data_IF_455182045471
#
_entry.id   IF_455182045471
#
_cell.length_a   1.000
_cell.length_b   1.000
_cell.length_c   1.000
_cell.angle_alpha   90.00
_cell.angle_beta   90.00
_cell.angle_gamma   90.00
#
_symmetry.space_group_name_H-M   'P 1'
#
loop_
_entity.id
_entity.type
_entity.pdbx_description
1 polymer ?
#
# COMPACT_ATOMS: atom_id res chain seq x y z
N UNK A 1 -4.86 31.93 5.93
CA UNK A 1 -6.71 31.61 6.33
C UNK A 1 -7.60 30.96 5.29
N UNK A 2 -8.48 30.30 5.50
CA UNK A 2 -8.94 29.75 4.35
C UNK A 2 -9.76 30.84 3.81
N UNK A 3 -10.24 31.02 2.44
CA UNK A 3 -11.62 31.27 1.63
C UNK A 3 -12.88 31.04 2.01
N UNK A 4 -13.67 31.98 2.92
CA UNK A 4 -15.16 30.49 2.84
C UNK A 4 -16.05 31.28 1.78
N UNK A 5 -16.64 30.44 1.22
CA UNK A 5 -17.78 30.84 0.02
C UNK A 5 -18.57 31.88 0.77
N UNK A 6 -19.20 32.44 -0.12
CA UNK A 6 -20.05 34.42 0.37
C UNK A 6 -21.37 33.36 1.41
N UNK A 7 -21.94 32.33 0.72
CA UNK A 7 -23.37 32.52 1.69
C UNK A 7 -22.70 31.42 2.88
N UNK A 8 -21.62 30.77 3.33
CA UNK A 8 -21.30 30.45 4.67
C UNK A 8 -20.78 31.53 5.50
N UNK A 9 -20.24 32.30 4.88
CA UNK A 9 -19.82 33.40 5.89
C UNK A 9 -20.51 33.97 6.11
N UNK A 10 -21.62 34.58 5.46
CA UNK A 10 -23.10 35.09 5.81
C UNK A 10 -23.75 34.43 6.62
N UNK A 11 -23.73 33.14 6.61
CA UNK A 11 -24.13 31.97 8.06
C UNK A 11 -23.57 31.99 9.16
N UNK A 12 -22.22 32.06 9.38
CA UNK A 12 -21.59 31.98 10.53
C UNK A 12 -21.60 34.30 11.19
N UNK A 13 -22.01 34.91 10.02
CA UNK A 13 -21.91 36.00 10.85
C UNK A 13 -23.24 36.49 11.42
N UNK A 14 -24.27 35.43 11.07
CA UNK A 14 -25.44 35.81 11.81
C UNK A 14 -25.71 35.24 12.90
N UNK A 15 -24.56 34.45 13.91
CA UNK A 15 -24.48 33.95 14.69
C UNK A 15 -25.16 32.53 15.34
N UNK A 16 -26.61 32.10 14.73
CA UNK A 16 -27.46 31.02 14.65
C UNK A 16 -26.50 29.96 13.67
N UNK A 17 -25.89 28.99 14.38
CA UNK A 17 -25.42 28.40 13.32
C UNK A 17 -25.82 27.04 13.31
N UNK A 18 -26.18 26.81 12.30
CA UNK A 18 -26.99 25.08 11.58
C UNK A 18 -25.38 24.30 11.36
N UNK A 19 -24.16 24.15 11.89
CA UNK A 19 -23.30 23.13 11.08
C UNK A 19 -22.95 22.41 12.04
N UNK A 20 -22.83 21.11 10.89
CA UNK A 20 -22.19 20.22 10.90
C UNK A 20 -20.79 19.56 10.66
N UNK A 21 -20.28 18.99 11.03
CA UNK A 21 -19.01 17.93 10.16
C UNK A 21 -19.09 17.05 9.29
N UNK A 22 -18.50 16.65 8.75
CA UNK A 22 -18.93 15.52 7.66
C UNK A 22 -17.07 15.14 7.18
N UNK A 23 -16.69 13.82 7.55
CA UNK A 23 -15.90 13.00 6.82
C UNK A 23 -16.15 12.40 5.81
N UNK A 24 -15.19 12.65 4.78
CA UNK A 24 -14.89 11.56 3.56
C UNK A 24 -13.84 10.84 3.72
N UNK A 25 -13.27 9.50 3.85
CA UNK A 25 -12.32 8.54 3.72
C UNK A 25 -12.97 8.37 2.39
N UNK A 26 -11.38 8.08 1.52
CA UNK A 26 -11.67 7.55 0.04
C UNK A 26 -10.38 5.96 0.25
N UNK A 27 -11.11 5.10 0.18
CA UNK A 27 -9.55 4.00 -0.22
C UNK A 27 -9.04 4.16 -1.36
N UNK A 28 -8.21 3.18 -1.12
CA UNK A 28 -7.02 3.37 -2.37
C UNK A 28 -7.68 2.74 -3.98
N UNK A 29 -8.62 2.28 -3.49
CA UNK A 29 -9.47 1.40 -4.59
C UNK A 29 -10.37 1.86 -5.15
N UNK A 30 -10.43 3.45 -4.63
CA UNK A 30 -11.46 4.51 -5.25
C UNK A 30 -12.53 4.51 -4.32
N UNK A 31 -13.21 3.38 -3.53
CA UNK A 31 -14.77 3.87 -2.69
C UNK A 31 -14.57 4.67 -1.82
N UNK A 32 -15.36 5.84 -1.64
CA UNK A 32 -15.74 6.97 -0.79
C UNK A 32 -16.63 6.66 0.45
N UNK A 33 -16.54 6.82 1.78
CA UNK A 33 -17.22 6.67 2.74
C UNK A 33 -17.70 7.85 3.11
N UNK A 34 -18.87 8.48 3.63
CA UNK A 34 -19.02 9.94 3.99
C UNK A 34 -19.45 9.46 5.42
N UNK A 35 -19.17 10.24 6.59
CA UNK A 35 -19.36 10.59 8.07
C UNK A 35 -19.90 11.56 8.38
N UNK A 36 -20.58 11.94 8.93
CA UNK A 36 -21.51 13.20 9.83
C UNK A 36 -21.57 13.33 11.24
N UNK A 37 -21.22 14.04 12.23
CA UNK A 37 -22.06 14.15 13.60
C UNK A 37 -23.34 14.63 13.44
N UNK A 38 -23.90 14.72 12.66
CA UNK A 38 -25.23 15.04 12.55
C UNK A 38 -26.06 13.66 12.45
N UNK A 39 -27.53 13.95 12.73
CA UNK A 39 -28.51 13.13 12.96
C UNK A 39 -28.82 12.16 11.54
N UNK A 40 -28.94 12.99 10.61
CA UNK A 40 -29.41 12.89 9.52
C UNK A 40 -28.35 13.10 8.26
N UNK A 41 -28.38 11.80 7.94
CA UNK A 41 -27.23 11.59 6.23
C UNK A 41 -27.66 13.33 5.79
N UNK A 42 -26.58 13.53 5.45
CA UNK A 42 -26.12 14.62 4.75
C UNK A 42 -25.45 14.35 2.96
N UNK A 43 -25.99 15.10 1.78
CA UNK A 43 -25.54 14.24 0.72
C UNK A 43 -24.54 15.37 0.09
N UNK A 44 -23.80 15.49 -0.87
CA UNK A 44 -22.74 16.42 -1.22
C UNK A 44 -21.69 15.62 -2.38
N UNK A 45 -21.36 16.69 -3.38
CA UNK A 45 -20.57 15.65 -4.11
C UNK A 45 -20.34 14.35 -4.57
N UNK A 46 -21.73 13.77 -4.77
CA UNK A 46 -21.72 12.14 -4.76
C UNK A 46 -21.64 11.66 -4.06
N UNK A 47 -21.28 11.90 -2.66
CA UNK A 47 -21.09 11.26 -1.48
C UNK A 47 -22.37 11.86 -0.52
N UNK A 48 -22.77 10.35 0.06
CA UNK A 48 -23.53 10.20 1.23
C UNK A 48 -23.11 10.42 2.63
N UNK A 49 -23.13 11.30 3.33
CA UNK A 49 -22.63 11.21 4.22
C UNK A 49 -23.49 10.66 5.83
N UNK A 50 -23.05 9.82 5.94
CA UNK A 50 -24.40 8.95 7.29
C UNK A 50 -24.18 9.13 8.03
N UNK A 51 -24.76 9.31 9.09
CA UNK A 51 -25.44 9.57 10.55
C UNK A 51 -24.47 8.74 11.51
N UNK A 52 -23.25 9.09 12.23
CA UNK A 52 -22.54 7.34 12.51
C UNK A 52 -21.84 7.57 13.97
N UNK A 53 -22.01 6.87 14.72
CA UNK A 53 -21.72 7.23 16.39
C UNK A 53 -20.52 6.48 15.93
N UNK A 54 -19.53 7.42 15.76
CA UNK A 54 -18.15 6.91 15.95
C UNK A 54 -16.83 8.10 16.21
N UNK A 55 -17.30 8.72 14.93
CA UNK A 55 -16.72 10.21 14.54
C UNK A 55 -16.72 11.28 15.89
N UNK A 56 -16.11 11.27 16.92
CA UNK A 56 -15.72 12.44 17.66
C UNK A 56 -14.78 12.54 17.04
N UNK A 57 -14.50 14.23 16.62
CA UNK A 57 -13.99 15.17 16.88
C UNK A 57 -12.82 15.13 17.86
N UNK A 58 -11.50 14.62 18.13
CA UNK A 58 -10.35 15.33 18.93
C UNK A 58 -10.11 16.80 18.65
N UNK A 59 -9.40 17.59 19.67
CA UNK A 59 -8.63 18.79 19.17
C UNK A 59 -8.07 18.27 18.09
N UNK A 60 -8.47 19.31 17.21
CA UNK A 60 -8.00 19.62 15.61
C UNK A 60 -6.52 20.70 15.79
N UNK A 61 -5.57 20.30 16.38
CA UNK A 61 -4.17 21.16 16.44
C UNK A 61 -3.69 21.72 15.05
N UNK A 62 -3.08 23.03 14.70
CA UNK A 62 -2.44 23.50 13.38
C UNK A 62 -1.85 24.34 13.64
N UNK A 63 -0.36 23.70 13.55
CA UNK A 63 0.86 24.51 13.17
C UNK A 63 1.05 25.02 12.11
N UNK A 64 2.16 26.17 11.99
CA UNK A 64 2.33 26.76 10.68
C UNK A 64 4.14 26.13 10.34
N UNK A 65 4.19 24.66 10.97
CA UNK A 65 5.92 24.39 11.03
C UNK A 65 5.78 23.14 10.26
N UNK A 66 6.85 21.97 9.35
CA UNK A 66 6.62 21.00 9.00
C UNK A 66 6.67 19.66 9.90
N UNK A 67 6.92 19.91 10.86
CA UNK A 67 6.16 19.18 12.14
C UNK A 67 4.91 18.21 11.97
N UNK A 68 4.87 16.83 12.11
CA UNK A 68 3.91 15.94 11.91
C UNK A 68 3.42 16.27 13.49
N UNK A 69 3.67 15.97 14.19
CA UNK A 69 2.70 16.30 15.93
C UNK A 69 1.70 17.36 16.00
N UNK A 70 2.35 18.16 15.28
CA UNK A 70 1.25 19.62 14.85
C UNK A 70 0.03 19.54 14.59
N UNK A 71 -0.34 18.79 13.84
CA UNK A 71 -1.14 18.15 13.06
C UNK A 71 -2.10 17.34 12.98
N UNK A 72 -1.87 16.36 13.71
CA UNK A 72 -2.56 14.98 13.78
C UNK A 72 -3.66 15.05 14.63
N UNK A 73 -4.90 14.28 14.41
CA UNK A 73 -6.41 14.36 14.78
C UNK A 73 -6.25 12.54 15.27
N UNK A 74 -7.04 12.90 16.83
CA UNK A 74 -7.18 11.36 16.99
C UNK A 74 -8.22 11.06 16.67
N UNK A 75 -9.06 10.30 15.74
CA UNK A 75 -10.80 9.87 15.47
C UNK A 75 -10.62 8.52 15.75
N UNK A 76 -11.56 8.58 16.72
CA UNK A 76 -12.12 7.15 17.03
C UNK A 76 -13.16 6.82 15.46
N UNK A 77 -12.85 5.63 14.59
CA UNK A 77 -13.62 4.54 13.89
C UNK A 77 -14.73 3.61 14.48
N UNK A 78 -15.61 3.90 14.47
CA UNK A 78 -16.46 2.49 14.73
C UNK A 78 -17.35 2.71 13.62
N UNK A 79 -17.49 1.93 13.02
CA UNK A 79 -18.42 1.69 11.76
C UNK A 79 -18.62 0.57 11.06
N UNK A 80 -20.23 0.11 10.72
CA UNK A 80 -20.58 -1.40 10.47
C UNK A 80 -19.66 -1.68 9.49
N UNK A 81 -19.62 -0.31 8.52
CA UNK A 81 -19.00 -0.69 7.20
C UNK A 81 -16.86 -0.60 7.61
N UNK A 82 -16.76 -0.54 8.12
CA UNK A 82 -15.24 -0.38 8.65
C UNK A 82 -15.09 -1.62 9.09
N UNK A 83 -15.39 -2.97 8.33
CA UNK A 83 -14.40 -4.12 8.99
C UNK A 83 -13.00 -4.43 10.09
N UNK A 84 -12.43 -4.95 11.01
CA UNK A 84 -11.64 -5.56 11.43
C UNK A 84 -10.76 -6.12 10.20
N UNK A 85 -11.79 -7.01 9.74
CA UNK A 85 -10.62 -8.07 8.68
C UNK A 85 -10.36 -6.93 7.13
N UNK A 86 -11.06 -5.73 7.26
CA UNK A 86 -10.68 -4.79 5.91
C UNK A 86 -9.48 -3.83 6.83
N UNK A 87 -9.11 -3.38 7.92
CA UNK A 87 -8.22 -2.84 8.40
C UNK A 87 -6.86 -3.50 8.52
N UNK A 88 -6.77 -5.16 9.16
CA UNK A 88 -5.79 -6.50 9.07
C UNK A 88 -5.32 -6.15 7.79
N UNK A 89 -6.70 -6.48 6.39
CA UNK A 89 -6.41 -6.44 5.45
C UNK A 89 -5.62 -5.52 4.52
N UNK A 90 -5.34 -4.39 5.45
CA UNK A 90 -4.45 -3.07 5.14
C UNK A 90 -5.28 -2.33 4.09
N UNK A 91 -6.77 -2.61 3.71
CA UNK A 91 -7.44 -1.49 2.60
C UNK A 91 -7.95 -0.22 3.27
N UNK A 92 -7.52 0.05 4.49
CA UNK A 92 -7.26 1.73 5.20
C UNK A 92 -6.17 2.28 4.98
N UNK A 93 -4.92 1.22 4.69
CA UNK A 93 -3.96 2.29 4.70
C UNK A 93 -3.46 3.22 3.58
N UNK A 94 -3.68 4.45 4.43
CA UNK A 94 -2.91 5.99 3.34
C UNK A 94 -4.20 5.97 3.09
N UNK A 95 -5.43 5.53 3.20
CA UNK A 95 -6.73 6.12 2.91
C UNK A 95 -6.93 7.60 2.83
N UNK A 96 -7.30 8.21 1.49
CA UNK A 96 -6.96 9.84 1.98
C UNK A 96 -8.52 10.06 2.76
N UNK A 97 -8.12 11.23 3.69
CA UNK A 97 -9.68 12.04 4.50
C UNK A 97 -9.76 13.60 3.95
N UNK A 98 -10.88 13.75 3.93
CA UNK A 98 -11.34 14.90 3.89
C UNK A 98 -12.10 15.50 5.07
N UNK A 99 -11.96 16.18 5.71
CA UNK A 99 -12.65 17.03 6.69
C UNK A 99 -13.48 18.31 6.36
N UNK A 100 -14.80 18.20 6.22
CA UNK A 100 -15.95 19.32 5.57
C UNK A 100 -16.54 19.97 7.03
N UNK A 101 -16.25 21.32 7.09
CA UNK A 101 -17.47 22.27 8.02
C UNK A 101 -18.87 22.47 7.01
N UNK A 102 -20.08 22.12 7.08
CA UNK A 102 -21.15 22.03 6.65
C UNK A 102 -22.48 22.59 7.28
N UNK A 103 -23.44 23.40 6.69
CA UNK A 103 -24.24 23.58 6.82
C UNK A 103 -25.18 22.84 6.61
N UNK A 104 -26.23 21.75 7.80
CA UNK A 104 -26.80 20.85 7.63
C UNK A 104 -28.18 21.02 7.07
N UNK A 105 -28.92 22.58 7.14
CA UNK A 105 -29.79 22.89 6.45
C UNK A 105 -29.67 23.77 4.87
N UNK A 106 -28.32 23.76 4.58
CA UNK A 106 -27.79 23.68 3.07
C UNK A 106 -26.25 23.06 2.99
N UNK A 107 -26.48 21.94 2.66
CA UNK A 107 -25.18 21.38 2.28
C UNK A 107 -24.26 22.32 1.12
N UNK A 108 -24.93 22.95 0.30
CA UNK A 108 -24.30 24.13 -0.54
C UNK A 108 -23.42 24.95 0.44
N UNK A 109 -23.63 24.87 1.46
CA UNK A 109 -22.62 25.86 2.31
C UNK A 109 -21.89 25.39 3.19
N UNK A 110 -20.72 24.98 2.49
CA UNK A 110 -19.23 24.10 3.20
C UNK A 110 -18.11 24.83 2.98
N UNK A 111 -17.37 23.90 3.81
CA UNK A 111 -15.90 24.39 3.12
C UNK A 111 -15.42 23.16 3.72
N UNK A 112 -14.13 22.58 2.56
CA UNK A 112 -13.00 22.01 3.02
C UNK A 112 -11.74 22.05 4.23
N UNK A 113 -12.13 22.08 5.36
CA UNK A 113 -10.88 22.16 6.43
C UNK A 113 -9.83 21.66 6.57
N UNK A 114 -9.49 20.51 6.44
CA UNK A 114 -8.28 19.60 6.10
C UNK A 114 -8.34 17.99 4.84
N UNK A 115 -7.29 18.49 4.27
CA UNK A 115 -7.24 16.77 3.48
C UNK A 115 -5.88 15.96 4.15
N UNK A 116 -6.05 15.34 4.69
CA UNK A 116 -5.24 14.33 5.47
C UNK A 116 -5.05 12.42 4.85
N UNK A 117 -4.56 11.85 5.07
CA UNK A 117 -4.36 10.31 5.04
C UNK A 117 -4.78 9.47 6.18
N UNK A 118 -5.21 8.52 6.56
CA UNK A 118 -5.64 7.52 7.18
C UNK A 118 -3.75 7.15 7.75
N UNK A 119 -3.26 7.24 8.92
CA UNK A 119 -1.67 7.18 9.45
C UNK A 119 -2.08 5.49 10.38
N UNK A 120 -1.57 5.81 11.51
CA UNK A 120 -1.90 4.59 12.91
C UNK A 120 -2.69 4.20 12.87
N UNK A 121 -3.93 3.34 12.79
CA UNK A 121 -4.94 2.41 13.19
C UNK A 121 -4.07 1.96 14.50
N UNK A 122 -4.70 1.96 15.45
CA UNK A 122 -5.29 1.47 16.45
C UNK A 122 -5.93 0.69 17.17
N UNK A 123 -6.31 -0.26 18.15
CA UNK A 123 -7.31 -1.09 18.44
C UNK A 123 -7.64 -0.64 19.70
N UNK A 124 -8.84 -0.13 19.81
CA UNK A 124 -9.38 -0.79 21.40
C UNK A 124 -10.39 -1.14 21.88
N UNK A 125 -11.13 -1.24 23.00
CA UNK A 125 -11.49 -2.39 23.45
C UNK A 125 -12.85 -2.78 22.53
N UNK A 126 -13.56 -1.46 22.00
CA UNK A 126 -14.77 -1.28 21.04
C UNK A 126 -15.22 -0.69 20.25
N UNK A 127 -13.75 0.08 19.56
CA UNK A 127 -13.61 1.02 18.45
C UNK A 127 -12.19 0.87 17.82
N UNK A 128 -12.10 1.40 16.60
CA UNK A 128 -10.93 1.76 16.53
C UNK A 128 -10.35 3.00 16.67
N UNK A 129 -9.11 3.51 16.78
CA UNK A 129 -8.53 5.02 16.43
C UNK A 129 -7.83 4.98 15.44
N UNK A 130 -8.34 5.77 14.65
CA UNK A 130 -7.48 6.22 13.54
C UNK A 130 -6.66 7.64 14.06
N UNK A 131 -5.32 8.14 13.67
CA UNK A 131 -4.62 9.07 13.45
C UNK A 131 -4.84 9.46 11.82
N UNK A 132 -5.24 11.07 11.90
CA UNK A 132 -5.16 11.26 10.48
C UNK A 132 -4.06 11.99 10.47
N UNK A 133 -2.63 12.14 9.71
CA UNK A 133 -1.75 12.42 9.45
C UNK A 133 -2.23 13.81 8.32
N UNK A 134 -1.70 14.50 8.47
CA UNK A 134 -1.29 15.46 7.30
C UNK A 134 -0.50 15.41 6.05
N UNK A 135 -0.60 16.41 5.19
CA UNK A 135 -0.10 16.10 3.73
C UNK A 135 1.92 16.05 3.53
N UNK A 136 1.87 16.64 5.22
CA UNK A 136 3.32 17.17 5.42
C UNK A 136 3.87 15.57 5.75
N UNK A 137 2.97 14.91 5.92
CA UNK A 137 4.14 13.59 6.46
C UNK A 137 4.91 12.99 5.19
N UNK A 138 4.26 12.83 4.02
CA UNK A 138 5.19 12.70 2.92
C UNK A 138 6.34 13.00 2.56
N UNK A 139 6.73 14.61 3.30
CA UNK A 139 7.94 14.93 3.36
C UNK A 139 8.91 14.71 4.29
N UNK A 140 8.94 13.98 4.93
CA UNK A 140 9.82 13.43 6.09
C UNK A 140 10.16 12.37 5.53
N UNK A 141 9.47 12.17 4.43
CA UNK A 141 9.77 10.64 4.01
C UNK A 141 11.43 10.32 3.44
N UNK A 142 12.40 9.92 3.99
CA UNK A 142 13.70 9.54 3.52
C UNK A 142 13.31 9.12 2.05
N UNK A 143 13.77 9.95 0.95
CA UNK A 143 13.61 9.28 -0.55
C UNK A 143 15.06 9.90 -1.18
N UNK A 144 15.28 8.81 -1.80
CA UNK A 144 16.70 8.80 -2.11
C UNK A 144 17.26 6.92 -2.81
N UNK A 145 18.72 7.10 -3.80
CA UNK A 145 18.74 5.90 -3.80
C UNK A 145 20.21 4.95 -3.13
N UNK A 146 20.73 3.96 -2.43
CA UNK A 146 21.70 3.82 -1.81
C UNK A 146 22.83 3.32 -3.43
N UNK A 147 23.60 3.03 -3.21
CA UNK A 147 24.46 2.44 -3.58
C UNK A 147 24.96 1.46 -2.83
N UNK A 148 24.42 0.10 -3.86
CA UNK A 148 24.63 -1.14 -3.55
C UNK A 148 24.56 -2.32 -4.59
N UNK A 149 25.27 -3.24 -4.31
CA UNK A 149 25.43 -4.73 -5.26
C UNK A 149 23.66 -4.97 -6.23
N UNK A 150 23.13 -4.72 -5.26
CA UNK A 150 21.44 -5.41 -5.85
C UNK A 150 21.05 -3.80 -6.69
N UNK A 151 19.71 -4.69 -7.73
CA UNK A 151 18.63 -3.63 -8.33
C UNK A 151 18.19 -3.04 -7.65
N UNK A 152 17.87 -1.88 -7.19
CA UNK A 152 16.72 -1.53 -6.53
C UNK A 152 15.23 -0.80 -7.39
N UNK A 153 15.39 -1.02 -8.45
CA UNK A 153 14.36 -1.05 -9.13
C UNK A 153 13.55 -2.17 -8.91
N UNK A 154 11.88 -2.00 -8.87
CA UNK A 154 11.19 -3.43 -9.01
C UNK A 154 10.91 -3.41 -10.36
N UNK A 155 10.54 -4.96 -10.15
CA UNK A 155 10.82 -5.43 -11.54
C UNK A 155 9.38 -5.57 -12.11
N UNK A 156 9.46 -4.86 -13.58
CA UNK A 156 8.83 -4.11 -14.49
C UNK A 156 8.39 -2.79 -14.36
N UNK A 157 8.33 -2.02 -13.69
CA UNK A 157 8.55 -0.74 -13.11
C UNK A 157 9.40 0.15 -14.55
N UNK A 158 9.07 1.20 -14.68
CA UNK A 158 9.51 1.83 -15.65
C UNK A 158 11.10 2.23 -16.32
N UNK A 159 11.93 1.72 -14.30
CA UNK A 159 13.21 1.47 -14.57
C UNK A 159 13.76 0.73 -15.12
N UNK A 160 13.24 -0.53 -15.01
CA UNK A 160 13.70 -2.16 -15.19
C UNK A 160 12.99 -1.93 -16.67
N UNK A 161 11.73 -1.79 -17.18
CA UNK A 161 11.05 -2.22 -18.41
C UNK A 161 10.83 -3.59 -18.77
N UNK A 162 10.96 -4.52 -18.07
CA UNK A 162 10.35 -5.52 -18.19
C UNK A 162 8.99 -6.07 -18.32
N UNK A 163 8.70 -6.18 -19.42
CA UNK A 163 7.24 -6.69 -19.96
C UNK A 163 6.81 -8.08 -18.71
N UNK A 164 6.25 -8.11 -17.57
CA UNK A 164 5.68 -9.13 -16.81
C UNK A 164 4.86 -9.50 -17.55
N UNK A 165 3.70 -8.93 -18.22
CA UNK A 165 2.32 -9.24 -19.55
C UNK A 165 3.06 -10.18 -19.98
N UNK A 166 4.25 -11.01 -20.55
CA UNK A 166 4.66 -11.67 -21.53
C UNK A 166 4.27 -13.15 -20.67
N UNK A 167 3.95 -14.20 -21.90
CA UNK A 167 4.11 -15.24 -21.39
C UNK A 167 5.17 -16.33 -20.96
N UNK A 168 6.07 -15.72 -21.06
CA UNK A 168 7.22 -16.12 -20.16
C UNK A 168 7.21 -15.91 -18.93
N UNK A 169 6.81 -14.67 -18.30
CA UNK A 169 7.00 -14.09 -17.27
C UNK A 169 5.59 -14.07 -16.14
N UNK A 170 4.76 -14.83 -16.94
CA UNK A 170 3.52 -15.08 -16.51
C UNK A 170 2.81 -16.26 -16.79
N UNK A 171 2.26 -16.99 -14.93
CA UNK A 171 1.30 -18.04 -14.97
C UNK A 171 -0.18 -17.96 -14.79
N UNK A 172 -0.75 -18.66 -15.23
CA UNK A 172 -2.34 -18.77 -14.73
C UNK A 172 -2.77 -19.91 -14.25
N UNK A 173 -3.15 -20.03 -13.03
CA UNK A 173 -3.33 -20.95 -11.84
C UNK A 173 -4.60 -21.35 -11.15
N UNK A 174 -4.52 -22.34 -10.24
CA UNK A 174 -6.10 -22.29 -9.60
C UNK A 174 -5.39 -23.00 -8.46
N UNK A 175 -5.53 -22.77 -7.20
CA UNK A 175 -5.35 -23.70 -6.30
C UNK A 175 -6.06 -25.06 -5.97
N UNK A 176 -5.05 -26.38 -5.79
CA UNK A 176 -5.43 -27.32 -6.01
C UNK A 176 -5.65 -28.27 -4.62
N UNK A 177 -4.55 -27.91 -3.97
CA UNK A 177 -5.06 -28.57 -2.37
C UNK A 177 -4.06 -27.48 -1.03
N UNK A 178 -4.66 -27.14 0.10
CA UNK A 178 -3.86 -26.67 0.94
C UNK A 178 -2.97 -27.21 1.92
N UNK A 179 -1.69 -26.36 1.37
CA UNK A 179 -0.66 -27.74 2.43
C UNK A 179 -0.62 -26.78 4.04
N UNK A 180 -0.68 -25.56 4.15
CA UNK A 180 -0.56 -24.57 5.28
C UNK A 180 -1.12 -23.43 4.86
N UNK A 181 -1.39 -22.14 6.06
CA UNK A 181 -2.29 -20.76 5.85
C UNK A 181 -1.16 -19.71 4.75
N UNK A 182 -0.32 -19.91 4.24
CA UNK A 182 0.41 -19.62 3.78
C UNK A 182 1.51 -20.49 2.21
N UNK A 183 1.08 -21.98 2.38
CA UNK A 183 1.40 -22.71 1.53
C UNK A 183 0.41 -23.51 0.50
N UNK A 184 0.33 -23.85 -0.70
CA UNK A 184 -0.53 -24.31 -1.36
C UNK A 184 0.02 -25.07 -2.59
N UNK A 185 -0.77 -26.22 -3.17
CA UNK A 185 -0.57 -26.56 -4.48
C UNK A 185 -1.39 -26.06 -5.68
N UNK A 186 -0.43 -25.68 -6.71
CA UNK A 186 -1.54 -25.14 -7.93
C UNK A 186 -1.31 -26.06 -9.25
N UNK A 187 -2.02 -25.73 -10.27
CA UNK A 187 -2.12 -25.90 -11.26
C UNK A 187 -2.02 -25.09 -12.33
N UNK A 188 -1.16 -25.47 -13.30
CA UNK A 188 -1.02 -24.60 -14.66
C UNK A 188 0.21 -24.20 -14.76
N UNK A 189 1.50 -24.34 -13.85
CA UNK A 189 2.38 -24.02 -13.51
C UNK A 189 3.75 -25.03 -14.13
N UNK A 190 3.33 -26.38 -14.83
CA UNK A 190 4.27 -27.62 -14.74
C UNK A 190 5.40 -26.90 -16.05
N UNK A 191 4.83 -25.77 -16.92
CA UNK A 191 6.14 -25.44 -18.20
C UNK A 191 7.55 -25.03 -17.01
N UNK A 192 6.91 -23.83 -16.29
CA UNK A 192 8.00 -23.21 -15.86
C UNK A 192 9.06 -23.65 -14.73
N UNK A 193 10.62 -23.68 -14.64
CA UNK A 193 11.19 -24.22 -13.55
C UNK A 193 10.80 -24.13 -12.47
N UNK A 194 11.30 -24.49 -11.44
CA UNK A 194 11.46 -24.63 -10.17
C UNK A 194 12.44 -23.03 -10.08
N UNK A 195 11.74 -22.33 -8.69
CA UNK A 195 11.54 -21.01 -8.59
C UNK A 195 11.58 -19.84 -9.45
N UNK A 196 10.69 -20.09 -10.58
CA UNK A 196 10.71 -19.21 -11.15
C UNK A 196 9.70 -17.81 -10.76
N UNK A 197 9.55 -18.27 -9.85
CA UNK A 197 7.72 -17.20 -9.38
C UNK A 197 8.70 -16.42 -8.26
N UNK A 198 9.70 -17.33 -7.74
CA UNK A 198 10.51 -17.23 -6.58
C UNK A 198 10.99 -15.20 -6.16
N UNK A 199 10.35 -14.56 -4.96
CA UNK A 199 10.26 -13.43 -5.20
C UNK A 199 9.59 -12.71 -6.36
N UNK A 200 8.77 -13.11 -6.73
CA UNK A 200 7.51 -12.70 -7.52
C UNK A 200 6.18 -12.47 -7.32
N UNK A 201 5.02 -12.09 -7.63
CA UNK A 201 3.95 -12.68 -7.06
C UNK A 201 2.80 -12.73 -7.68
N UNK A 202 1.70 -13.43 -6.70
CA UNK A 202 0.65 -14.07 -7.31
C UNK A 202 -0.41 -12.73 -6.90
N UNK A 203 -1.97 -12.20 -8.20
CA UNK A 203 -2.81 -11.36 -7.83
C UNK A 203 -3.93 -12.67 -8.07
N UNK A 204 -4.25 -12.45 -7.00
CA UNK A 204 -6.03 -12.87 -6.95
C UNK A 204 -7.40 -12.87 -8.10
N UNK A 205 -7.60 -13.64 -9.06
CA UNK A 205 -8.74 -13.56 -9.77
C UNK A 205 -10.07 -13.96 -9.37
N UNK A 206 -10.10 -14.79 -8.50
CA UNK A 206 -11.03 -14.98 -7.59
C UNK A 206 -11.25 -15.47 -6.14
N UNK A 207 -12.09 -15.68 -5.78
CA UNK A 207 -12.48 -16.03 -3.94
C UNK A 207 -11.87 -15.02 -3.05
N UNK A 208 -12.22 -14.83 -1.85
CA UNK A 208 -12.37 -14.41 -0.80
C UNK A 208 -10.90 -13.30 -0.98
N UNK A 209 -10.42 -13.36 -1.95
CA UNK A 209 -8.94 -12.59 -1.92
C UNK A 209 -8.74 -12.29 -3.24
N UNK A 210 -9.96 -12.04 -4.27
CA UNK A 210 -9.73 -11.70 -5.60
C UNK A 210 -9.47 -9.77 -5.59
N UNK A 211 -8.25 -9.69 -6.35
CA UNK A 211 -7.73 -8.08 -6.49
C UNK A 211 -6.83 -8.08 -5.61
N UNK A 212 -6.82 -8.74 -4.58
CA UNK A 212 -5.32 -8.80 -3.48
C UNK A 212 -4.17 -9.38 -4.28
N UNK A 213 -3.11 -8.83 -4.10
CA UNK A 213 -1.67 -9.29 -4.65
C UNK A 213 -1.05 -10.14 -3.43
N UNK A 214 -0.09 -10.82 -3.20
CA UNK A 214 0.75 -11.41 -2.58
C UNK A 214 1.84 -11.40 -2.91
N UNK A 215 3.08 -11.78 -2.32
CA UNK A 215 4.54 -12.20 -2.48
C UNK A 215 4.93 -13.65 -2.49
N UNK A 216 5.59 -14.15 -3.57
CA UNK A 216 6.15 -15.38 -3.45
C UNK A 216 7.61 -15.36 -2.37
N UNK A 217 7.40 -16.58 -1.74
CA UNK A 217 8.53 -16.98 -1.40
C UNK A 217 9.24 -17.81 -1.92
N UNK A 218 8.76 -18.93 -2.19
CA UNK A 218 8.99 -20.09 -2.75
C UNK A 218 8.06 -20.53 -4.02
N UNK A 219 8.51 -20.93 -5.18
CA UNK A 219 8.09 -21.77 -6.29
C UNK A 219 9.03 -23.03 -6.30
N UNK A 220 8.09 -24.30 -6.00
CA UNK A 220 8.65 -25.96 -6.27
C UNK A 220 7.57 -26.21 -6.71
N UNK A 221 8.59 -27.59 -7.42
CA UNK A 221 8.00 -28.57 -8.44
C UNK A 221 8.16 -29.79 -7.75
N UNK A 222 6.87 -30.64 -7.04
CA UNK A 222 7.01 -31.89 -6.23
C UNK A 222 6.19 -32.67 -7.02
N UNK A 223 6.86 -33.69 -7.32
CA UNK A 223 5.85 -35.19 -8.32
C UNK A 223 5.24 -34.35 -9.83
N UNK A 224 5.74 -33.42 -10.15
CA UNK A 224 5.39 -31.92 -11.36
C UNK A 224 3.71 -31.38 -10.78
N UNK A 225 3.74 -31.45 -9.72
CA UNK A 225 2.49 -30.19 -8.71
C UNK A 225 3.78 -29.11 -8.40
N UNK A 226 2.89 -27.82 -8.68
CA UNK A 226 3.49 -26.80 -8.54
C UNK A 226 3.15 -26.56 -7.17
N UNK A 227 4.20 -26.29 -6.32
CA UNK A 227 4.10 -25.81 -4.53
C UNK A 227 4.23 -24.20 -4.87
N UNK A 228 3.59 -23.48 -4.06
CA UNK A 228 3.56 -21.97 -4.05
C UNK A 228 3.42 -21.57 -2.52
N UNK A 229 4.64 -21.19 -1.54
CA UNK A 229 4.62 -20.28 -0.47
C UNK A 229 4.57 -18.78 -1.16
N UNK A 230 3.73 -18.48 -0.28
CA UNK A 230 3.79 -16.68 -0.15
C UNK A 230 4.64 -16.63 1.35
N UNK A 231 5.28 -14.89 1.40
CA UNK A 231 5.86 -14.46 2.10
C UNK A 231 5.09 -14.47 3.34
N UNK A 232 4.05 -13.86 3.32
CA UNK A 232 2.95 -13.67 4.35
C UNK A 232 1.94 -14.34 4.30
N UNK A 233 1.33 -14.88 5.55
CA UNK A 233 -0.35 -15.36 5.54
C UNK A 233 -1.23 -14.07 4.58
N UNK A 234 -2.06 -14.74 3.72
CA UNK A 234 -3.06 -13.85 3.63
C UNK A 234 -4.49 -13.61 4.72
N UNK A 235 -4.98 -12.54 4.99
CA UNK A 235 -5.43 -11.88 5.99
C UNK A 235 -6.94 -12.77 5.84
N UNK A 236 -7.49 -13.23 4.49
CA UNK A 236 -8.49 -13.81 3.76
C UNK A 236 -8.38 -15.18 3.26
N UNK A 237 -8.80 -16.36 4.03
CA UNK A 237 -8.89 -17.81 3.48
C UNK A 237 -8.32 -18.05 2.06
N UNK A 238 -7.15 -18.72 1.76
CA UNK A 238 -7.29 -19.09 0.74
C UNK A 238 -8.21 -20.48 0.31
N UNK A 239 -8.78 -20.40 -0.88
CA UNK A 239 -9.66 -21.98 -1.37
C UNK A 239 -9.36 -22.82 -2.03
N UNK A 240 -9.75 -23.67 -2.39
CA UNK A 240 -9.38 -24.57 -3.18
C UNK A 240 -10.42 -24.34 -4.69
N UNK A 241 -9.79 -24.28 -5.52
CA UNK A 241 -10.14 -23.81 -6.70
C UNK A 241 -10.16 -22.37 -7.10
N UNK A 242 -9.76 -21.42 -6.19
CA UNK A 242 -9.37 -20.25 -6.21
C UNK A 242 -7.75 -19.74 -7.33
N UNK A 243 -8.51 -18.84 -8.42
CA UNK A 243 -7.61 -19.13 -9.59
C UNK A 243 -7.02 -17.37 -9.37
N UNK A 244 -5.65 -17.69 -9.67
CA UNK A 244 -4.82 -16.25 -9.76
C UNK A 244 -3.96 -16.40 -11.10
N UNK A 245 -3.14 -15.47 -10.99
CA UNK A 245 -2.01 -14.84 -11.80
C UNK A 245 -0.72 -14.68 -11.39
N UNK A 246 0.50 -15.47 -11.49
CA UNK A 246 1.18 -15.44 -10.71
C UNK A 246 2.32 -14.95 -11.50
N UNK A 247 3.47 -13.72 -11.34
CA UNK A 247 4.28 -13.37 -12.31
C UNK A 247 5.81 -13.45 -11.76
N UNK A 248 6.49 -13.98 -12.63
CA UNK A 248 8.30 -13.96 -12.71
C UNK A 248 8.50 -13.46 -11.35
N UNK A 249 9.62 -13.48 -10.26
CA UNK A 249 10.16 -12.76 -9.48
C UNK A 249 11.79 -12.68 -9.91
N UNK A 250 12.30 -11.40 -9.09
CA UNK A 250 13.89 -11.21 -9.17
C UNK A 250 14.37 -11.03 -8.20
N UNK A 251 15.49 -11.21 -8.15
CA UNK A 251 16.40 -11.96 -6.72
C UNK A 251 16.83 -10.80 -6.22
N UNK A 252 17.07 -9.70 -7.55
CA UNK A 252 17.71 -7.91 -7.65
C UNK A 252 19.59 -8.62 -7.53
N UNK A 253 19.79 -10.00 -8.63
CA UNK A 253 21.06 -9.99 -8.72
C UNK A 253 21.16 -9.74 -10.13
N UNK A 254 22.51 -9.71 -10.65
CA UNK A 254 22.83 -9.29 -12.20
C UNK A 254 23.06 -10.40 -13.18
N UNK A 255 23.42 -11.45 -12.59
CA UNK A 255 23.20 -13.03 -13.08
C UNK A 255 21.86 -13.23 -13.55
N UNK A 256 20.90 -13.20 -12.81
CA UNK A 256 19.34 -13.38 -12.70
C UNK A 256 18.82 -12.94 -13.84
N UNK A 257 19.52 -11.43 -14.05
CA UNK A 257 18.87 -9.95 -14.51
C UNK A 257 19.06 -10.01 -15.98
N UNK A 258 20.38 -11.16 -16.35
CA UNK A 258 21.26 -11.51 -17.58
C UNK A 258 20.51 -12.72 -18.29
N UNK A 259 20.13 -13.87 -17.44
CA UNK A 259 19.99 -15.31 -17.70
C UNK A 259 18.52 -15.68 -17.76
N UNK A 260 17.54 -14.69 -17.38
CA UNK A 260 15.81 -14.87 -16.46
C UNK A 260 15.49 -13.38 -18.00
N UNK A 261 15.95 -12.26 -17.83
CA UNK A 261 15.67 -11.27 -17.91
C UNK A 261 16.10 -10.65 -19.63
N UNK A 262 17.42 -11.46 -19.67
CA UNK A 262 18.20 -10.48 -20.83
C UNK A 262 18.24 -8.92 -20.45
N UNK A 263 18.10 -8.13 -19.47
CA UNK A 263 17.93 -6.82 -18.96
C UNK A 263 19.25 -6.09 -18.38
N UNK A 264 20.18 -6.37 -18.77
CA UNK A 264 21.36 -5.91 -17.91
C UNK A 264 21.60 -4.43 -18.15
N UNK A 265 21.14 -4.28 -19.31
CA UNK A 265 21.37 -2.47 -19.70
C UNK A 265 20.53 -1.77 -18.82
N UNK A 266 19.08 -2.34 -18.22
CA UNK A 266 18.35 -1.62 -17.42
C UNK A 266 18.68 -2.04 -15.99
N UNK A 267 19.69 -2.84 -15.65
CA UNK A 267 20.20 -2.82 -14.02
C UNK A 267 20.44 -1.66 -13.61
N UNK A 268 19.93 -1.40 -12.35
CA UNK A 268 19.82 -0.32 -11.18
C UNK A 268 20.89 -0.09 -10.12
N UNK A 269 21.34 -1.47 -9.90
CA UNK A 269 22.23 -1.72 -9.02
C UNK A 269 24.06 -1.66 -9.39
N UNK A 270 24.86 -1.71 -8.70
CA UNK A 270 26.03 -1.82 -8.30
C UNK A 270 26.72 -2.98 -7.93
N UNK A 271 26.54 -4.12 -9.38
CA UNK A 271 27.44 -5.30 -8.55
C UNK A 271 28.90 -5.29 -8.39
N UNK A 272 29.51 -4.42 -9.12
CA UNK A 272 31.65 -4.38 -8.88
C UNK A 272 31.72 -3.37 -7.54
N UNK A 273 30.67 -2.67 -6.96
CA UNK A 273 30.88 -1.70 -5.38
C UNK A 273 31.78 -2.52 -4.69
N UNK A 274 33.04 -1.85 -4.52
CA UNK A 274 33.98 -2.99 -4.01
C UNK A 274 33.24 -2.33 -2.19
N UNK A 275 33.45 -4.00 -1.50
CA UNK A 275 33.28 -3.49 0.21
C UNK A 275 34.17 -2.68 0.61
N UNK A 276 33.88 -2.53 1.77
CA UNK A 276 35.00 -1.84 3.36
C UNK A 276 36.20 -2.04 3.47
N UNK A 277 35.81 -3.52 3.33
CA UNK A 277 37.21 -4.12 3.26
C UNK A 277 38.56 -3.68 2.65
N UNK A 278 38.21 -3.01 1.24
CA UNK A 278 38.77 -2.78 0.00
C UNK A 278 39.17 -1.14 0.55
N UNK A 279 38.45 -0.32 1.06
CA UNK A 279 39.22 0.31 1.19
C UNK A 279 40.46 0.90 2.06
N UNK A 280 40.29 -0.24 2.96
CA UNK A 280 41.04 -0.50 4.48
C UNK A 280 42.30 -0.97 3.59
N UNK A 281 42.37 -2.02 2.49
CA UNK A 281 43.22 -2.58 1.88
C UNK A 281 44.57 -1.69 1.90
N UNK A 282 45.98 -1.88 2.14
CA UNK A 282 47.17 -1.52 1.54
C UNK A 282 47.68 -2.43 0.49
N UNK A 283 48.42 -1.89 -0.30
CA UNK A 283 48.91 -2.69 -1.33
C UNK A 283 50.77 -3.29 -0.32
N UNK A 284 50.35 -4.79 -0.63
CA UNK A 284 51.36 -5.73 0.18
C UNK A 284 52.37 -6.34 -1.30
N UNK A 285 53.05 -6.07 -1.57
CA UNK A 285 54.32 -6.91 -2.41
C UNK A 285 53.60 -8.31 -3.42
N UNK A 286 53.06 -9.11 -2.30
CA UNK A 286 52.59 -10.67 -2.43
C UNK A 286 51.09 -10.72 -2.86
N UNK A 287 50.75 -9.78 -2.94
CA UNK A 287 48.72 -9.35 -3.27
C UNK A 287 48.20 -9.68 -4.30
N UNK A 288 48.60 -10.11 -5.74
CA UNK A 288 48.19 -10.54 -6.95
C UNK A 288 48.15 -9.48 -7.68
N UNK A 289 48.85 -8.59 -7.92
CA UNK A 289 48.16 -7.27 -8.50
C UNK A 289 48.69 -7.56 -10.42
N UNK A 290 47.71 -8.63 -10.61
CA UNK A 290 47.64 -8.53 -12.21
C UNK A 290 46.67 -7.57 -13.04
N UNK A 291 45.57 -7.26 -12.24
CA UNK A 291 44.00 -6.61 -12.75
C UNK A 291 43.27 -7.18 -12.74
N UNK A 292 43.46 -8.24 -12.68
CA UNK A 292 41.85 -8.91 -12.70
C UNK A 292 40.94 -8.44 -11.75
N UNK A 293 39.69 -9.14 -11.96
CA UNK A 293 38.32 -8.41 -11.48
C UNK A 293 38.71 -9.18 -10.06
N UNK A 294 37.81 -8.13 -9.32
CA UNK A 294 38.13 -8.20 -7.60
C UNK A 294 37.11 -9.26 -7.18
#
# INVERSE_FOLDING_TARGET
MKTLPPALQAHLDDGTTTLAWCWRITRADGVAFGFTDHDRTLTFEGTDFEPESGFTASEVRAGSDLSVDAQDAEGVLSSDRITETDILDGRWDNAEVELWRVNWADPGQRVLLRRGAIGQVRRGRVAFVAEVRSLSHVLGQTVGRTFQAGCDAALGDGRCGVNLEAAAFRGTGAVTDLLRDRAFTASGFGAFAAGWFAHGTVEWTSGANAGRRAEVLAHDLVDGLAVLTLLEAPVRPIGEGDSFIARAGCDKRVATCSAKFGNVTNFRGFPHIPGQDTILRYASRDGGHDGAVL
#
